data_IF_986250749910
#
_entry.id   IF_986250749910
#
_cell.length_a   1.000
_cell.length_b   1.000
_cell.length_c   1.000
_cell.angle_alpha   90.00
_cell.angle_beta   90.00
_cell.angle_gamma   90.00
#
_symmetry.space_group_name_H-M   'P 1'
#
loop_
_entity.id
_entity.type
_entity.pdbx_description
1 polymer ?
#
# COMPACT_ATOMS: atom_id res chain seq x y z
N UNK A 1 -43.03 -31.65 -8.20
CA UNK A 1 -41.79 -32.65 -7.85
C UNK A 1 -40.92 -30.97 -8.65
N UNK A 2 -41.15 -30.33 -7.34
CA UNK A 2 -39.95 -29.39 -8.00
C UNK A 2 -38.84 -29.15 -7.42
N UNK A 3 -37.71 -29.23 -7.91
CA UNK A 3 -36.06 -29.29 -8.24
C UNK A 3 -35.78 -28.02 -7.58
N UNK A 4 -35.19 -28.07 -6.22
CA UNK A 4 -34.66 -27.11 -5.61
C UNK A 4 -33.42 -27.10 -5.95
N UNK A 5 -33.41 -25.41 -7.06
CA UNK A 5 -31.49 -25.51 -7.94
C UNK A 5 -31.22 -24.28 -6.39
N UNK A 6 -30.26 -24.84 -5.94
CA UNK A 6 -29.56 -24.08 -4.83
C UNK A 6 -28.81 -22.68 -5.51
N UNK A 7 -29.47 -21.63 -5.25
CA UNK A 7 -28.73 -20.35 -5.67
C UNK A 7 -27.16 -20.81 -5.66
N UNK A 8 -26.21 -21.05 -6.69
CA UNK A 8 -25.28 -20.14 -6.57
C UNK A 8 -24.95 -18.62 -6.91
N UNK A 9 -24.29 -17.85 -6.03
CA UNK A 9 -24.20 -16.55 -5.81
C UNK A 9 -23.34 -16.73 -6.51
N UNK A 10 -23.58 -16.16 -8.32
CA UNK A 10 -22.29 -15.45 -9.09
C UNK A 10 -21.35 -15.03 -9.03
N UNK A 11 -20.07 -15.74 -8.88
CA UNK A 11 -18.63 -15.39 -8.43
C UNK A 11 -18.41 -13.79 -8.48
N UNK A 12 -19.06 -12.92 -9.46
CA UNK A 12 -18.95 -11.66 -9.87
C UNK A 12 -19.70 -11.00 -8.16
N UNK A 13 -20.60 -11.17 -7.25
CA UNK A 13 -21.41 -10.66 -6.13
C UNK A 13 -19.96 -10.73 -4.63
N UNK A 14 -19.72 -12.07 -5.20
CA UNK A 14 -18.81 -12.60 -3.56
C UNK A 14 -17.48 -11.39 -3.24
N UNK A 15 -16.91 -11.35 -5.25
CA UNK A 15 -15.47 -10.67 -5.27
C UNK A 15 -15.74 -9.07 -4.82
N UNK A 16 -17.04 -8.65 -4.65
CA UNK A 16 -17.30 -7.20 -4.71
C UNK A 16 -17.02 -6.97 -3.45
N UNK A 17 -17.77 -7.77 -2.44
CA UNK A 17 -17.85 -8.01 -1.03
C UNK A 17 -16.73 -7.75 -0.40
N UNK A 18 -16.30 -8.81 -0.77
CA UNK A 18 -14.55 -9.58 -0.59
C UNK A 18 -13.52 -7.81 -0.26
N UNK A 19 -13.69 -7.59 -1.79
CA UNK A 19 -12.68 -7.25 -2.06
C UNK A 19 -12.61 -5.12 -1.68
N UNK A 20 -14.20 -5.14 -1.55
CA UNK A 20 -14.02 -3.34 -0.78
C UNK A 20 -13.75 -3.36 1.02
N UNK A 21 -13.16 -4.47 1.27
CA UNK A 21 -12.87 -4.89 2.86
C UNK A 21 -11.27 -5.17 2.95
N UNK A 22 -10.37 -5.43 1.47
CA UNK A 22 -8.86 -5.44 1.37
C UNK A 22 -8.08 -4.50 1.34
N UNK A 23 -8.14 -3.25 1.81
CA UNK A 23 -7.28 -2.18 1.69
C UNK A 23 -7.23 -1.46 2.85
N UNK A 24 -7.39 -2.03 3.94
CA UNK A 24 -5.96 -0.53 4.80
C UNK A 24 -4.82 -1.49 5.50
N UNK A 25 -4.82 -2.86 5.03
CA UNK A 25 -3.84 -3.88 5.70
C UNK A 25 -2.29 -3.80 5.05
N UNK A 26 -2.34 -3.70 3.78
CA UNK A 26 -1.19 -3.64 2.90
C UNK A 26 -0.07 -1.85 2.80
N UNK A 27 -1.39 -0.52 2.75
CA UNK A 27 -0.87 0.52 3.32
C UNK A 27 -0.40 1.18 5.17
N UNK A 28 -0.63 -0.14 5.80
CA UNK A 28 -1.16 0.65 7.20
C UNK A 28 0.52 -0.66 7.87
N UNK A 29 1.05 -1.31 6.61
CA UNK A 29 2.18 -1.96 7.29
C UNK A 29 3.41 -1.30 6.47
N UNK A 30 3.48 -0.19 5.95
CA UNK A 30 3.82 0.11 4.49
C UNK A 30 4.85 1.21 5.43
N UNK A 31 4.50 2.34 6.48
CA UNK A 31 5.18 3.26 7.56
C UNK A 31 5.87 2.55 8.07
N UNK A 32 5.87 1.56 9.01
CA UNK A 32 6.59 0.09 10.03
C UNK A 32 7.75 0.08 9.05
N UNK A 33 7.49 -0.69 8.00
CA UNK A 33 8.62 -1.11 7.09
C UNK A 33 9.80 -0.14 6.37
N UNK A 34 9.25 0.68 5.69
CA UNK A 34 10.00 2.04 6.13
C UNK A 34 11.05 2.60 6.71
N UNK A 35 10.68 2.68 7.43
CA UNK A 35 11.28 2.99 9.47
C UNK A 35 12.15 1.93 9.33
N UNK A 36 12.18 0.59 9.28
CA UNK A 36 13.14 -0.54 9.72
C UNK A 36 14.13 -0.41 8.68
N UNK A 37 13.84 0.26 7.10
CA UNK A 37 14.66 0.27 5.90
C UNK A 37 15.54 1.40 6.27
N UNK A 38 14.55 2.32 6.50
CA UNK A 38 16.25 3.47 7.13
C UNK A 38 16.77 3.38 8.17
N UNK A 39 16.44 2.70 9.18
CA UNK A 39 17.02 2.17 10.24
C UNK A 39 18.82 1.08 9.64
N UNK A 40 18.33 0.26 8.50
CA UNK A 40 19.52 -0.46 8.16
C UNK A 40 20.02 0.19 7.50
N UNK A 41 19.86 1.22 7.14
CA UNK A 41 20.32 2.32 5.68
C UNK A 41 21.38 3.05 6.43
N UNK A 42 20.83 3.38 7.44
CA UNK A 42 21.67 4.28 8.50
C UNK A 42 22.84 3.29 8.89
N UNK A 43 22.94 2.13 9.55
CA UNK A 43 23.63 1.16 10.26
C UNK A 43 24.92 1.26 9.17
N UNK A 44 24.33 0.48 7.57
CA UNK A 44 25.30 0.57 6.17
C UNK A 44 25.89 1.65 6.21
N UNK A 45 25.23 2.99 6.76
CA UNK A 45 26.03 4.41 5.98
C UNK A 45 27.22 4.09 6.94
N UNK A 46 27.00 4.00 8.16
CA UNK A 46 27.95 4.13 9.14
C UNK A 46 29.28 3.00 9.05
N UNK A 47 29.30 2.11 8.35
CA UNK A 47 29.99 0.53 8.23
C UNK A 47 30.72 1.14 6.78
N UNK A 48 29.93 1.66 5.50
CA UNK A 48 30.33 2.43 4.38
C UNK A 48 32.12 3.68 4.74
N UNK A 49 31.34 4.20 5.74
CA UNK A 49 32.29 5.17 6.48
C UNK A 49 33.70 4.98 6.92
N UNK A 50 33.48 4.13 7.90
CA UNK A 50 34.35 3.12 8.84
C UNK A 50 35.39 2.11 7.72
N UNK A 51 34.99 1.78 6.45
CA UNK A 51 35.57 1.01 5.35
C UNK A 51 35.80 1.95 4.58
N UNK A 52 35.89 3.17 3.86
CA UNK A 52 35.56 3.97 3.14
C UNK A 52 35.70 3.77 1.94
N UNK A 53 34.31 3.17 2.03
CA UNK A 53 33.20 2.85 0.44
C UNK A 53 32.99 4.02 -0.17
N UNK A 54 33.83 4.98 -0.46
CA UNK A 54 32.85 6.26 -1.10
C UNK A 54 31.54 5.99 -2.19
N UNK A 55 31.74 4.73 -2.58
CA UNK A 55 30.29 4.63 -3.79
C UNK A 55 29.58 3.77 -2.90
N UNK A 56 30.02 3.45 -2.00
CA UNK A 56 28.38 3.02 -1.08
C UNK A 56 27.76 4.48 -0.57
N UNK A 57 28.78 5.02 0.11
CA UNK A 57 28.25 6.06 0.75
C UNK A 57 26.85 6.80 -0.13
N UNK A 58 27.64 7.16 -1.30
CA UNK A 58 26.88 7.39 -2.25
C UNK A 58 25.80 7.13 -2.43
N UNK A 59 25.51 5.97 -3.00
CA UNK A 59 24.38 5.25 -3.48
C UNK A 59 22.98 4.86 -1.94
N UNK A 60 23.96 4.92 -0.35
CA UNK A 60 23.21 4.53 0.51
C UNK A 60 22.21 6.22 0.62
N UNK A 61 23.12 6.96 0.11
CA UNK A 61 22.52 8.59 0.67
C UNK A 61 21.28 8.59 -0.31
N UNK A 62 21.48 8.24 -1.61
CA UNK A 62 20.45 8.64 -2.37
C UNK A 62 19.06 8.07 -2.21
N UNK A 63 19.65 6.26 -1.94
CA UNK A 63 18.32 5.32 -1.13
C UNK A 63 17.70 6.06 -0.08
N UNK A 64 18.29 6.35 0.87
CA UNK A 64 17.90 7.33 2.18
C UNK A 64 16.92 8.29 1.67
N UNK A 65 17.88 9.22 1.03
CA UNK A 65 16.86 10.32 0.51
C UNK A 65 15.07 9.68 -0.11
N UNK A 66 15.08 8.79 -1.15
CA UNK A 66 14.10 7.82 -1.41
C UNK A 66 12.99 7.36 -0.47
N UNK A 67 13.74 6.47 0.32
CA UNK A 67 12.77 6.03 1.76
C UNK A 67 12.44 7.25 2.55
N UNK A 68 12.67 8.49 2.95
CA UNK A 68 12.13 9.48 3.28
C UNK A 68 11.28 10.17 2.67
N UNK A 69 11.29 10.34 1.51
CA UNK A 69 10.45 10.71 0.43
C UNK A 69 9.05 9.85 0.35
N UNK A 70 9.46 8.70 0.66
CA UNK A 70 8.09 7.47 0.24
C UNK A 70 7.30 7.65 1.43
N UNK A 71 8.29 7.41 2.76
CA UNK A 71 7.62 7.93 3.96
C UNK A 71 6.71 9.00 4.17
N UNK A 72 7.33 10.25 3.88
CA UNK A 72 6.51 11.52 3.81
C UNK A 72 5.06 11.08 2.92
N UNK A 73 5.20 10.57 2.16
CA UNK A 73 4.36 10.13 1.04
C UNK A 73 3.14 9.17 1.86
N UNK A 74 3.61 8.13 2.02
CA UNK A 74 3.15 7.22 2.87
C UNK A 74 1.96 8.27 4.20
N UNK A 75 2.60 8.63 5.08
CA UNK A 75 2.06 9.98 5.78
C UNK A 75 1.16 10.30 5.45
N UNK A 76 0.94 11.30 4.19
CA UNK A 76 0.12 12.14 3.68
C UNK A 76 -1.22 11.18 3.25
N UNK A 77 -0.98 10.39 2.71
CA UNK A 77 -1.55 9.18 2.13
C UNK A 77 -2.84 9.03 3.25
N UNK A 78 -2.04 8.38 4.42
CA UNK A 78 -2.97 7.90 5.64
C UNK A 78 -3.70 9.33 6.54
N UNK A 79 -2.76 10.21 6.08
CA UNK A 79 -4.43 11.57 6.95
C UNK A 79 -5.02 11.92 5.90
N UNK A 80 -5.04 11.55 4.87
CA UNK A 80 -6.27 12.08 3.44
C UNK A 80 -7.16 11.13 3.66
N UNK A 81 -8.12 12.30 3.90
CA UNK A 81 -9.80 11.34 3.82
C UNK A 81 -10.53 11.34 2.20
N UNK A 82 -11.09 10.12 2.03
CA UNK A 82 -10.84 10.19 0.51
C UNK A 82 -12.35 10.83 0.36
N UNK A 83 -12.05 12.09 -0.90
CA UNK A 83 -13.20 13.28 -1.26
C UNK A 83 -13.91 12.08 -2.58
N UNK A 84 -14.86 11.79 -2.43
CA UNK A 84 -15.68 11.47 -3.73
C UNK A 84 -16.27 12.13 -4.91
N UNK A 85 -15.18 11.76 -6.02
CA UNK A 85 -14.95 12.62 -7.06
C UNK A 85 -16.72 12.65 -7.80
N UNK A 86 -17.57 12.36 -7.64
CA UNK A 86 -18.84 11.51 -8.40
C UNK A 86 -18.81 10.82 -9.21
N UNK A 87 -18.08 9.37 -8.77
CA UNK A 87 -18.18 8.16 -9.68
C UNK A 87 -19.83 8.40 -10.07
N UNK A 88 -20.05 8.06 -11.87
CA UNK A 88 -21.12 8.05 -11.96
C UNK A 88 -21.93 6.38 -12.22
N UNK A 89 -22.88 6.48 -10.96
CA UNK A 89 -23.42 5.41 -10.79
C UNK A 89 -24.26 4.86 -11.81
N UNK A 90 -24.15 3.77 -12.24
CA UNK A 90 -25.14 3.32 -13.54
C UNK A 90 -26.64 3.06 -12.66
N UNK A 91 -27.56 3.36 -13.31
CA UNK A 91 -28.75 3.60 -12.81
C UNK A 91 -29.36 1.76 -12.75
N UNK A 92 -29.91 1.62 -11.66
CA UNK A 92 -30.81 0.41 -11.44
C UNK A 92 -31.44 -0.17 -12.29
N UNK A 93 -31.05 -0.70 -13.66
CA UNK A 93 -32.59 -1.27 -13.69
C UNK A 93 -33.44 -1.64 -13.30
N UNK A 94 -35.22 -0.78 -13.46
CA UNK A 94 -35.68 -1.21 -12.32
C UNK A 94 -37.06 -2.00 -13.42
N UNK A 95 -37.15 -3.38 -12.65
CA UNK A 95 -37.96 -4.65 -14.16
C UNK A 95 -39.12 -3.85 -14.10
#
# INVERSE_FOLDING_TARGET
MGVLTLGIPTQAAVLTSVFGRLTPYEESLMLPRLAEIEKDLILRRKRAEEEQWLGEIDGIDMTLTFVRTKQADAARLAHRSPVALGIPTTRPQRN
#
